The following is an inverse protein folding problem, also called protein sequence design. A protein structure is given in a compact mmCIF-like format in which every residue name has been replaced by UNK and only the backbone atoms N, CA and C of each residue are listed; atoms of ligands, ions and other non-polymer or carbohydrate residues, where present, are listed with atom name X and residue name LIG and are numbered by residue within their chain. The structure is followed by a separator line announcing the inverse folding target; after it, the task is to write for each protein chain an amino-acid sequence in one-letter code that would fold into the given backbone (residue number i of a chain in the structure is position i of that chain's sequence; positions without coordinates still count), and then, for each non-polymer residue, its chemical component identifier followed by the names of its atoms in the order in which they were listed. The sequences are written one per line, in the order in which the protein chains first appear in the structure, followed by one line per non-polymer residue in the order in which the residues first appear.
data_IF_293889163259
#
_entry.id   IF_293889163259
#
_cell.length_a   1.000
_cell.length_b   1.000
_cell.length_c   1.000
_cell.angle_alpha   90.00
_cell.angle_beta   90.00
_cell.angle_gamma   90.00
#
_symmetry.space_group_name_H-M   'P 1'
#
loop_
_entity.id
_entity.type
_entity.pdbx_description
1 polymer ?
#
# COMPACT_ATOMS: atom_id res chain seq x y z
N UNK A 1 -18.72 9.05 -15.87
CA UNK A 1 -18.05 8.50 -14.55
C UNK A 1 -16.68 9.01 -14.36
N UNK A 2 -15.94 9.51 -15.68
CA UNK A 2 -15.10 10.29 -15.94
C UNK A 2 -14.78 11.75 -14.96
N UNK A 3 -15.96 12.40 -14.96
CA UNK A 3 -16.54 13.43 -14.32
C UNK A 3 -16.28 13.40 -12.70
N UNK A 4 -16.23 12.47 -12.16
CA UNK A 4 -16.75 12.48 -10.66
C UNK A 4 -15.41 12.57 -9.80
N UNK A 5 -14.08 12.28 -10.72
CA UNK A 5 -12.88 12.14 -10.22
C UNK A 5 -12.17 13.75 -9.71
N UNK A 6 -12.51 14.82 -10.11
CA UNK A 6 -12.19 16.13 -10.14
C UNK A 6 -13.13 17.01 -9.14
N UNK A 7 -13.92 16.63 -7.99
CA UNK A 7 -14.15 17.48 -7.58
C UNK A 7 -14.27 17.04 -5.90
N UNK A 8 -13.38 16.31 -5.50
CA UNK A 8 -13.04 16.59 -3.66
C UNK A 8 -11.62 17.37 -3.46
N UNK A 9 -12.67 18.51 -3.57
CA UNK A 9 -11.69 19.46 -3.15
C UNK A 9 -10.55 19.09 -2.09
N UNK A 10 -9.67 20.21 -2.01
CA UNK A 10 -8.29 20.05 -0.81
C UNK A 10 -7.44 19.65 -1.49
N UNK A 11 -6.26 20.42 -1.61
CA UNK A 11 -5.15 20.60 -1.75
C UNK A 11 -4.36 19.50 -1.79
N UNK A 12 -4.44 18.58 -2.77
CA UNK A 12 -3.95 17.88 -3.79
C UNK A 12 -3.72 18.27 -5.31
N UNK A 13 -2.43 18.24 -6.06
CA UNK A 13 -1.94 17.83 -7.27
C UNK A 13 -3.05 16.57 -8.31
N UNK A 14 -3.78 17.78 -8.77
CA UNK A 14 -4.36 16.66 -9.82
C UNK A 14 -4.03 15.89 -10.94
N UNK A 15 -5.08 15.20 -11.72
CA UNK A 15 -4.29 14.58 -12.92
C UNK A 15 -2.78 15.28 -14.01
N UNK A 16 -2.89 16.39 -13.74
CA UNK A 16 -1.84 17.40 -14.33
C UNK A 16 -0.33 17.10 -13.73
N UNK A 17 -0.55 17.11 -12.20
CA UNK A 17 0.96 16.46 -11.49
C UNK A 17 1.33 15.54 -11.73
N UNK A 18 0.75 14.39 -12.04
CA UNK A 18 1.38 13.22 -12.07
C UNK A 18 1.47 13.18 -13.85
N UNK A 19 0.97 14.03 -14.28
CA UNK A 19 1.58 13.93 -15.91
C UNK A 19 2.82 14.65 -16.55
N UNK A 20 2.78 15.66 -15.21
CA UNK A 20 3.89 16.65 -15.15
C UNK A 20 4.88 16.15 -14.51
N UNK A 21 5.14 14.72 -13.89
CA UNK A 21 6.05 13.90 -13.11
C UNK A 21 6.68 13.20 -14.63
N UNK A 22 5.65 12.72 -15.42
CA UNK A 22 5.94 11.48 -16.65
C UNK A 22 6.49 12.41 -17.80
N UNK A 23 6.61 13.42 -17.97
CA UNK A 23 6.88 14.17 -18.94
C UNK A 23 8.11 14.38 -18.50
N UNK A 24 8.30 15.18 -17.28
CA UNK A 24 9.97 15.08 -16.53
C UNK A 24 10.45 14.28 -16.94
N UNK A 25 10.38 12.92 -16.38
CA UNK A 25 10.57 11.12 -16.64
C UNK A 25 11.27 11.14 -18.00
N UNK A 26 10.09 11.28 -18.63
CA UNK A 26 11.01 11.15 -19.92
C UNK A 26 11.60 12.30 -21.29
N UNK A 27 12.20 13.33 -20.10
CA UNK A 27 13.45 14.05 -20.65
C UNK A 27 14.62 14.16 -19.44
N UNK A 28 14.40 13.39 -18.36
CA UNK A 28 16.17 13.34 -17.30
C UNK A 28 15.96 11.34 -17.47
N UNK A 29 17.62 11.53 -18.23
CA UNK A 29 18.35 10.24 -18.12
C UNK A 29 19.22 10.03 -17.02
N UNK A 30 19.46 11.13 -16.20
CA UNK A 30 20.58 11.27 -15.18
C UNK A 30 20.35 10.25 -13.95
N UNK A 31 21.44 9.54 -13.38
CA UNK A 31 21.57 8.80 -12.19
C UNK A 31 20.52 8.96 -10.70
N UNK A 32 19.85 7.93 -10.65
CA UNK A 32 18.88 7.93 -9.23
C UNK A 32 19.64 8.23 -7.98
N UNK A 33 19.58 9.01 -7.59
CA UNK A 33 20.52 9.12 -6.09
C UNK A 33 19.47 8.65 -5.15
N UNK A 34 20.00 7.51 -4.66
CA UNK A 34 19.12 6.55 -3.68
C UNK A 34 18.37 7.53 -2.36
N UNK A 35 18.97 8.71 -2.09
CA UNK A 35 18.93 8.55 -0.32
C UNK A 35 18.17 10.15 -0.75
N UNK A 36 16.84 10.53 -0.89
CA UNK A 36 15.79 11.65 -1.36
C UNK A 36 14.55 10.50 -1.14
N UNK A 37 14.31 10.59 0.14
CA UNK A 37 13.11 10.00 0.60
C UNK A 37 11.96 10.77 0.77
N UNK A 38 11.93 11.87 -0.12
CA UNK A 38 10.79 13.10 0.35
C UNK A 38 9.48 13.69 -1.30
N UNK A 39 8.72 14.28 -1.06
CA UNK A 39 7.99 14.43 -2.22
C UNK A 39 8.77 15.74 -2.12
N UNK A 40 9.71 16.30 -1.87
CA UNK A 40 10.57 17.32 -2.12
C UNK A 40 10.75 17.32 -4.37
N UNK A 41 10.33 18.94 -4.28
CA UNK A 41 10.46 19.54 -5.62
C UNK A 41 12.28 18.80 -6.58
N UNK A 42 13.23 18.75 -5.37
CA UNK A 42 14.44 18.21 -5.77
C UNK A 42 14.49 16.50 -5.80
N UNK A 43 13.68 16.12 -5.34
CA UNK A 43 13.84 14.37 -5.76
C UNK A 43 13.74 13.95 -7.10
N UNK A 44 14.36 12.87 -7.48
CA UNK A 44 14.25 12.68 -8.46
C UNK A 44 12.83 12.38 -9.28
N UNK A 45 12.67 12.41 -10.53
CA UNK A 45 11.33 11.81 -10.56
C UNK A 45 10.96 10.63 -10.58
N UNK A 46 11.58 9.50 -10.94
CA UNK A 46 11.16 8.59 -10.55
C UNK A 46 10.83 8.09 -8.90
N UNK A 47 11.44 8.75 -8.19
CA UNK A 47 11.93 8.41 -6.67
C UNK A 47 9.81 9.12 -6.26
N UNK A 48 9.95 10.27 -6.84
CA UNK A 48 8.55 11.63 -6.41
C UNK A 48 7.29 10.61 -7.20
N UNK A 49 7.32 9.39 -8.25
CA UNK A 49 6.22 9.15 -8.96
C UNK A 49 6.14 7.71 -8.06
N UNK A 50 7.14 7.49 -7.15
CA UNK A 50 6.65 5.84 -6.75
C UNK A 50 5.99 6.25 -5.10
N UNK A 51 6.40 7.48 -4.79
CA UNK A 51 5.50 7.87 -3.88
C UNK A 51 4.17 8.39 -4.02
N UNK A 52 4.39 9.16 -4.67
CA UNK A 52 3.02 9.33 -5.21
C UNK A 52 1.73 8.31 -5.64
N UNK A 53 2.34 7.50 -6.26
CA UNK A 53 1.48 6.49 -6.56
C UNK A 53 0.80 5.30 -4.94
N UNK A 54 1.64 5.20 -4.24
CA UNK A 54 1.70 4.86 -2.69
C UNK A 54 0.94 5.53 -2.14
N UNK A 55 1.00 7.07 -2.50
CA UNK A 55 -0.02 8.20 -1.68
C UNK A 55 -1.64 8.23 -2.61
N UNK A 56 -1.88 8.26 -3.74
CA UNK A 56 -2.83 7.76 -4.07
C UNK A 56 -3.82 6.76 -4.12
N UNK A 57 -3.11 5.93 -4.43
CA UNK A 57 -3.28 4.47 -3.51
C UNK A 57 -4.44 4.67 -2.11
N UNK A 58 -3.34 4.75 -1.33
CA UNK A 58 -4.05 4.65 0.09
C UNK A 58 -5.44 6.41 0.18
N UNK A 59 -5.14 6.93 -0.79
CA UNK A 59 -6.17 8.41 -0.50
C UNK A 59 -7.41 7.29 -1.26
N UNK A 60 -7.19 6.87 -2.39
CA UNK A 60 -8.15 5.82 -3.12
C UNK A 60 -9.13 4.54 -2.66
N UNK A 61 -8.17 4.69 -1.10
CA UNK A 61 -8.56 3.02 -0.22
C UNK A 61 -7.91 2.14 -1.46
N UNK A 62 -7.30 2.32 -2.05
CA UNK A 62 -6.81 0.71 -3.13
C UNK A 62 -6.74 -0.28 -2.23
N UNK A 63 -6.42 -1.12 -2.23
CA UNK A 63 -6.07 -2.84 -1.30
C UNK A 63 -4.76 -3.48 -2.06
N UNK A 64 -4.82 -2.75 -3.35
CA UNK A 64 -3.43 -3.74 -4.35
C UNK A 64 -2.81 -2.30 -5.07
N UNK A 65 -2.02 -2.59 -5.23
CA UNK A 65 -0.82 -1.71 -6.62
C UNK A 65 -0.41 -2.42 -7.34
N UNK A 66 -0.71 -2.69 -8.81
CA UNK A 66 -0.13 -3.27 -9.72
C UNK A 66 0.96 -2.74 -10.68
N UNK A 67 1.88 -3.31 -11.19
CA UNK A 67 2.91 -2.29 -12.15
C UNK A 67 3.25 -3.70 -12.77
N UNK A 68 2.78 -3.54 -14.26
CA UNK A 68 2.50 -4.71 -14.41
C UNK A 68 3.11 -4.02 -16.16
N UNK A 69 4.27 -4.92 -16.63
CA UNK A 69 5.11 -4.51 -17.65
C UNK A 69 4.68 -5.44 -18.56
N UNK A 70 4.81 -4.51 -20.35
CA UNK A 70 4.38 -4.93 -21.20
C UNK A 70 5.55 -5.16 -22.55
N UNK A 71 5.11 -5.61 -23.10
CA UNK A 71 6.20 -5.82 -24.40
C UNK A 71 6.40 -4.83 -25.46
N UNK A 72 7.01 -4.02 -25.57
CA UNK A 72 7.43 -3.30 -26.35
C UNK A 72 6.06 -1.72 -26.36
N UNK A 73 5.55 -1.56 -24.79
CA UNK A 73 4.63 -0.69 -24.11
C UNK A 73 4.46 -0.35 -23.32
N UNK A 74 4.25 1.12 -22.88
CA UNK A 74 4.27 1.83 -21.41
C UNK A 74 3.70 0.63 -20.41
N UNK A 75 4.57 0.46 -19.24
CA UNK A 75 4.06 -0.34 -18.17
C UNK A 75 2.78 0.38 -17.65
N UNK A 76 2.02 -0.45 -17.35
CA UNK A 76 0.72 -0.63 -16.23
C UNK A 76 1.32 0.27 -14.84
N UNK A 77 0.07 0.57 -14.93
CA UNK A 77 0.00 1.10 -12.98
C UNK A 77 -1.35 0.73 -12.37
N UNK A 78 -2.37 0.06 -12.09
CA UNK A 78 -3.37 -0.57 -11.79
C UNK A 78 -3.40 -0.32 -10.57
N UNK A 79 -4.35 0.27 -10.19
CA UNK A 79 -5.09 -0.01 -8.64
C UNK A 79 -6.60 -0.78 -8.28
N UNK A 80 -6.40 -2.13 -7.06
CA UNK A 80 -7.45 -2.57 -7.09
C UNK A 80 -8.30 -1.19 -5.84
N UNK A 81 -9.37 -0.80 -6.45
CA UNK A 81 -10.38 0.20 -5.40
C UNK A 81 -11.76 -0.86 -5.49
N UNK A 82 -11.94 -0.69 -4.36
CA UNK A 82 -13.40 -1.62 -3.75
C UNK A 82 -13.45 -3.13 -4.99
N UNK A 83 -12.72 -4.02 -4.66
CA UNK A 83 -12.77 -5.23 -5.93
C UNK A 83 -11.96 -4.96 -7.30
N UNK A 84 -12.40 -4.11 -7.75
CA UNK A 84 -12.10 -3.70 -9.08
C UNK A 84 -10.63 -3.06 -9.70
N UNK A 85 -10.18 -3.72 -9.87
CA UNK A 85 -8.72 -3.25 -11.13
C UNK A 85 -9.42 -2.24 -12.02
N UNK A 86 -8.58 -0.69 -11.81
CA UNK A 86 -8.55 0.31 -12.75
C UNK A 86 -7.19 1.17 -12.95
N UNK A 87 -6.99 1.16 -14.10
CA UNK A 87 -5.59 1.66 -14.73
C UNK A 87 -5.69 3.15 -13.88
N UNK A 88 -4.40 3.73 -13.49
CA UNK A 88 -4.09 4.76 -12.85
C UNK A 88 -2.97 5.78 -13.80
N UNK A 89 -1.96 5.08 -14.14
CA UNK A 89 -0.92 5.76 -14.58
C UNK A 89 -0.17 4.52 -15.23
N UNK A 90 1.25 5.37 -16.81
CA UNK A 90 1.71 4.61 -17.51
C UNK A 90 3.31 4.84 -17.24
N UNK A 91 3.92 4.62 -17.29
CA UNK A 91 5.42 4.53 -17.19
C UNK A 91 6.00 4.37 -18.59
N UNK A 92 6.87 5.09 -19.10
CA UNK A 92 7.49 4.73 -20.51
C UNK A 92 8.61 3.78 -19.87
N UNK A 93 8.36 2.66 -21.04
CA UNK A 93 9.16 1.58 -20.78
C UNK A 93 10.43 1.63 -20.24
N UNK A 94 10.99 2.81 -21.16
CA UNK A 94 12.23 3.38 -20.55
C UNK A 94 12.99 3.08 -19.18
N UNK A 95 11.69 3.62 -18.28
CA UNK A 95 12.19 3.97 -16.93
C UNK A 95 11.52 3.20 -16.41
N UNK A 96 10.89 1.83 -16.63
CA UNK A 96 10.10 0.57 -15.71
C UNK A 96 11.25 0.18 -14.83
N UNK A 97 12.17 -0.46 -15.45
CA UNK A 97 13.72 -0.93 -14.58
C UNK A 97 13.86 0.00 -13.34
N UNK A 98 13.93 1.50 -13.61
CA UNK A 98 14.21 2.35 -12.38
C UNK A 98 12.96 2.50 -11.38
N UNK A 99 11.75 2.53 -11.87
CA UNK A 99 10.63 2.38 -11.15
C UNK A 99 10.72 0.95 -9.79
N UNK A 100 11.19 -0.25 -10.60
CA UNK A 100 10.83 -1.18 -9.85
C UNK A 100 12.48 -1.21 -9.02
N UNK A 101 13.56 -0.75 -9.52
CA UNK A 101 15.22 -0.98 -8.75
C UNK A 101 14.49 0.17 -7.05
N UNK A 102 13.57 1.00 -7.66
CA UNK A 102 13.22 1.65 -6.76
C UNK A 102 12.19 0.95 -5.33
N UNK A 103 11.52 0.63 -5.77
CA UNK A 103 10.21 -0.46 -5.10
C UNK A 103 11.19 -1.17 -4.43
N UNK A 104 12.12 -1.39 -5.35
CA UNK A 104 13.02 -3.15 -4.17
C UNK A 104 13.69 -2.26 -3.49
N UNK A 105 14.35 -1.17 -3.30
CA UNK A 105 14.95 -0.27 -2.38
C UNK A 105 14.40 -0.17 -1.16
N UNK A 106 13.42 0.37 -1.27
CA UNK A 106 11.81 0.83 -0.66
C UNK A 106 11.37 -0.21 0.37
N UNK A 107 11.48 -1.77 -0.48
CA UNK A 107 11.18 -2.83 0.01
C UNK A 107 12.26 -3.73 0.92
N UNK A 108 13.56 -3.58 0.77
CA UNK A 108 14.76 -4.46 1.00
C UNK A 108 15.16 -5.40 0.75
N UNK A 109 14.60 -5.48 -1.00
CA UNK A 109 15.02 -6.32 -1.58
C UNK A 109 16.13 -6.26 -2.52
N UNK A 110 16.49 -7.64 -3.35
CA UNK A 110 17.57 -7.67 -3.93
C UNK A 110 17.19 -7.10 -5.29
N UNK A 111 18.25 -5.97 -5.48
CA UNK A 111 18.24 -5.12 -6.99
C UNK A 111 18.47 -5.81 -8.32
N UNK A 112 19.84 -6.55 -7.98
CA UNK A 112 20.61 -7.34 -8.86
C UNK A 112 19.97 -8.90 -9.82
N UNK A 113 19.36 -9.32 -8.46
CA UNK A 113 18.29 -10.17 -9.06
C UNK A 113 17.13 -10.01 -9.04
N UNK A 114 16.93 -10.93 -10.96
CA UNK A 114 16.08 -10.38 -11.96
C UNK A 114 15.04 -11.34 -12.02
N UNK A 115 15.33 -12.57 -12.01
CA UNK A 115 14.90 -13.95 -12.20
C UNK A 115 13.94 -14.93 -11.34
N UNK A 116 13.87 -14.50 -10.01
CA UNK A 116 13.44 -15.13 -9.41
C UNK A 116 12.22 -13.99 -8.53
N UNK A 117 11.07 -14.71 -7.86
CA UNK A 117 10.39 -13.78 -7.38
C UNK A 117 11.06 -13.71 -6.18
N UNK A 118 10.54 -12.38 -5.43
CA UNK A 118 10.92 -11.65 -4.26
C UNK A 118 9.82 -11.27 -3.24
N UNK A 119 9.75 -11.34 -2.26
CA UNK A 119 8.66 -10.64 -1.33
C UNK A 119 9.68 -9.78 -0.03
N UNK A 120 8.84 -8.98 0.07
CA UNK A 120 9.42 -7.94 1.05
C UNK A 120 8.05 -6.80 1.76
N UNK A 121 9.04 -6.10 2.15
CA UNK A 121 7.63 -5.09 3.07
C UNK A 121 8.12 -3.61 2.80
N UNK A 122 7.43 -3.00 2.11
CA UNK A 122 7.73 -1.61 2.99
C UNK A 122 7.19 -0.15 3.38
N UNK A 123 7.34 0.62 4.37
CA UNK A 123 6.43 1.50 5.26
C UNK A 123 6.61 2.77 4.63
N UNK A 124 5.56 3.72 4.51
CA UNK A 124 5.66 4.91 3.81
C UNK A 124 4.61 5.50 5.14
N UNK A 125 5.00 7.16 5.51
CA UNK A 125 4.00 7.81 6.39
C UNK A 125 2.91 8.61 5.22
N UNK A 126 1.63 9.31 5.60
CA UNK A 126 0.75 9.93 5.36
C UNK A 126 0.61 10.26 6.58
N UNK A 127 -0.17 11.79 6.47
CA UNK A 127 -0.73 12.15 7.51
C UNK A 127 -0.78 11.87 8.83
N UNK A 128 0.84 11.83 9.40
CA UNK A 128 0.98 11.34 10.58
C UNK A 128 1.03 9.44 10.89
N UNK A 129 0.72 8.60 10.15
CA UNK A 129 0.04 7.53 10.11
C UNK A 129 1.53 6.36 9.23
N UNK A 130 1.54 5.83 9.68
CA UNK A 130 2.80 4.28 9.26
C UNK A 130 1.59 3.45 8.48
N UNK A 131 2.02 3.62 7.24
CA UNK A 131 1.06 2.46 6.16
C UNK A 131 2.09 1.31 6.08
N UNK A 132 1.66 0.52 6.39
CA UNK A 132 2.84 -0.58 5.88
C UNK A 132 1.92 -1.06 4.73
N UNK A 133 2.90 -1.77 3.81
CA UNK A 133 2.80 -2.49 2.22
C UNK A 133 3.48 -3.64 2.53
N UNK A 134 3.20 -4.88 1.30
CA UNK A 134 3.67 -6.21 1.53
C UNK A 134 4.25 -5.97 -0.03
N UNK A 135 5.00 -6.44 -0.49
CA UNK A 135 5.30 -6.02 -1.81
C UNK A 135 5.96 -7.38 -2.25
N UNK A 136 5.26 -8.20 -3.47
CA UNK A 136 5.92 -8.94 -4.26
C UNK A 136 6.61 -8.65 -6.01
N UNK A 137 7.35 -8.98 -5.71
CA UNK A 137 8.42 -9.04 -7.24
C UNK A 137 8.03 -10.11 -8.02
N UNK A 138 7.63 -10.36 -9.71
CA UNK A 138 7.33 -11.41 -9.94
C UNK A 138 7.97 -11.42 -11.37
N UNK A 139 9.39 -12.28 -11.53
CA UNK A 139 9.75 -11.93 -13.11
C UNK A 139 8.70 -12.74 -14.29
N UNK A 140 8.52 -11.87 -15.70
CA UNK A 140 7.89 -11.90 -16.38
C UNK A 140 8.40 -11.87 -17.67
N UNK A 141 8.26 -12.17 -18.70
CA UNK A 141 8.56 -11.97 -20.44
C UNK A 141 9.00 -10.75 -20.86
N UNK A 142 8.19 -9.56 -20.29
CA UNK A 142 8.83 -8.50 -20.38
C UNK A 142 9.22 -7.62 -19.68
N UNK A 143 9.77 -8.09 -18.12
CA UNK A 143 10.10 -7.48 -17.35
C UNK A 143 9.95 -7.84 -15.98
N UNK A 144 10.05 -6.94 -14.64
CA UNK A 144 9.60 -7.45 -13.37
C UNK A 144 8.27 -6.75 -13.05
N UNK A 145 7.37 -7.53 -13.30
CA UNK A 145 5.89 -7.38 -12.36
C UNK A 145 5.90 -7.25 -10.87
N UNK A 146 5.62 -5.90 -10.18
CA UNK A 146 5.22 -5.73 -8.87
C UNK A 146 3.77 -5.71 -8.45
N UNK A 147 3.58 -6.34 -7.15
CA UNK A 147 2.35 -5.93 -6.98
C UNK A 147 2.60 -5.67 -5.25
N UNK A 148 1.97 -5.01 -4.57
CA UNK A 148 1.94 -4.12 -3.43
C UNK A 148 0.54 -3.97 -2.57
N UNK A 149 0.42 -5.11 -1.66
CA UNK A 149 -0.80 -4.68 -0.85
C UNK A 149 -0.83 -3.85 0.26
N UNK A 150 -1.62 -3.07 0.53
CA UNK A 150 -1.71 -2.10 1.18
C UNK A 150 -2.29 -2.33 2.41
N UNK A 151 -1.68 -3.02 3.41
CA UNK A 151 -2.47 -3.66 4.70
C UNK A 151 -2.86 -2.24 5.44
N UNK A 152 -3.85 -2.49 6.01
CA UNK A 152 -4.78 -1.50 6.87
C UNK A 152 -3.79 -0.81 8.13
N UNK A 153 -3.88 -0.06 7.81
CA UNK A 153 -3.35 0.88 9.21
C UNK A 153 -3.87 0.58 10.58
N UNK A 154 -3.18 -0.82 11.01
CA UNK A 154 -3.15 -1.19 12.06
C UNK A 154 -3.15 -0.72 13.64
N UNK A 155 -3.93 0.49 13.32
CA UNK A 155 -4.54 0.90 15.06
C UNK A 155 -5.87 -0.63 15.57
N UNK A 156 -5.20 -1.03 16.79
CA UNK A 156 -6.30 -1.90 17.23
C UNK A 156 -7.17 -1.19 17.20
N UNK A 157 -8.79 -1.71 16.81
CA UNK A 157 -10.04 -1.37 17.03
C UNK A 157 -10.09 -1.39 18.51
N UNK A 158 -10.80 -0.57 19.02
CA UNK A 158 -10.90 -0.92 20.57
C UNK A 158 -12.06 -1.63 20.89
N UNK A 159 -12.39 -2.35 22.15
CA UNK A 159 -13.76 -3.72 21.79
C UNK A 159 -14.41 -2.68 22.03
N UNK A 160 -14.81 -1.38 22.20
CA UNK A 160 -16.03 -0.86 22.64
C UNK A 160 -16.76 -0.35 20.82
N UNK A 161 -16.05 -0.72 19.42
CA UNK A 161 -16.26 -0.37 18.46
C UNK A 161 -16.20 -1.93 17.52
N UNK A 162 -16.37 -3.27 17.89
CA UNK A 162 -16.77 -4.09 17.40
C UNK A 162 -18.02 -4.41 17.23
N UNK A 163 -18.66 -3.91 17.28
CA UNK A 163 -20.23 -3.78 16.93
C UNK A 163 -20.90 -4.84 18.10
N UNK A 164 -20.65 -5.49 18.90
CA UNK A 164 -20.93 -6.33 19.74
C UNK A 164 -22.51 -5.68 20.49
N UNK A 165 -23.43 -6.60 20.67
CA UNK A 165 -24.51 -6.13 21.30
C UNK A 165 -23.88 -6.11 22.97
N UNK A 166 -24.45 -5.74 23.46
CA UNK A 166 -24.39 -5.29 25.02
C UNK A 166 -24.46 -6.46 25.72
N UNK A 167 -24.75 -7.49 25.52
CA UNK A 167 -25.10 -8.25 26.11
C UNK A 167 -23.34 -9.22 25.83
N UNK A 168 -23.54 -9.57 24.48
CA UNK A 168 -22.44 -10.31 23.94
C UNK A 168 -20.58 -9.70 24.52
N UNK A 169 -20.72 -8.45 24.48
CA UNK A 169 -19.72 -7.26 24.58
C UNK A 169 -19.07 -7.55 26.71
N UNK A 170 -20.09 -7.31 27.49
CA UNK A 170 -20.50 -8.20 28.57
C UNK A 170 -19.94 -9.65 28.98
N UNK A 171 -20.76 -10.31 28.19
CA UNK A 171 -19.90 -11.88 28.17
C UNK A 171 -18.40 -11.75 27.71
N UNK A 172 -17.83 -11.58 26.40
CA UNK A 172 -16.63 -11.56 26.24
C UNK A 172 -15.67 -10.75 27.45
N UNK A 173 -16.09 -9.74 27.85
CA UNK A 173 -14.84 -8.77 28.83
C UNK A 173 -15.11 -10.00 30.44
N UNK A 174 -15.98 -10.23 30.99
CA UNK A 174 -16.09 -10.95 31.63
C UNK A 174 -14.98 -12.70 31.35
N UNK A 175 -15.56 -13.25 30.05
CA UNK A 175 -14.10 -14.56 29.74
C UNK A 175 -12.79 -14.00 29.49
N UNK A 176 -12.72 -12.98 28.90
CA UNK A 176 -10.94 -12.70 28.41
C UNK A 176 -10.17 -11.91 30.01
N UNK A 177 -11.08 -11.86 30.98
CA UNK A 177 -10.33 -11.54 32.44
C UNK A 177 -10.16 -12.66 33.01
N UNK A 178 -10.17 -14.14 32.73
CA UNK A 178 -10.52 -15.40 32.91
C UNK A 178 -8.43 -15.65 33.06
N UNK A 179 -8.18 -16.35 34.21
CA UNK A 179 -6.38 -16.02 34.05
C UNK A 179 -6.63 -17.83 33.05
N UNK A 180 -7.46 -18.67 32.60
CA UNK A 180 -7.22 -20.00 32.06
C UNK A 180 -8.14 -20.13 31.61
N UNK A 181 -8.34 -20.63 30.57
CA UNK A 181 -9.21 -21.18 29.49
C UNK A 181 -8.47 -20.83 28.04
N UNK A 182 -9.81 -21.55 27.01
CA UNK A 182 -9.74 -21.13 25.53
C UNK A 182 -10.73 -20.37 25.24
N UNK A 183 -10.86 -19.44 24.36
CA UNK A 183 -11.24 -18.81 23.59
C UNK A 183 -10.99 -19.25 22.24
N UNK A 184 -12.25 -19.74 21.48
CA UNK A 184 -11.93 -19.90 19.87
C UNK A 184 -12.58 -18.56 19.42
N UNK A 185 -12.05 -18.05 18.18
CA UNK A 185 -12.84 -17.03 17.05
C UNK A 185 -12.93 -17.92 15.48
N UNK A 186 -13.61 -18.27 14.98
CA UNK A 186 -14.08 -18.98 14.06
C UNK A 186 -15.05 -17.98 12.79
N UNK A 187 -14.74 -18.53 11.80
CA UNK A 187 -15.67 -17.91 10.50
C UNK A 187 -14.48 -17.49 9.46
N UNK A 188 -15.11 -17.49 8.20
CA UNK A 188 -14.48 -17.12 6.91
C UNK A 188 -13.45 -16.32 6.99
N UNK A 189 -12.74 -15.84 5.62
CA UNK A 189 -11.81 -15.02 5.41
C UNK A 189 -12.84 -13.80 5.32
N UNK A 190 -12.35 -12.44 5.97
CA UNK A 190 -12.85 -11.68 6.19
C UNK A 190 -13.74 -11.40 6.82
N UNK A 191 -14.31 -12.17 8.19
CA UNK A 191 -15.29 -12.30 8.68
C UNK A 191 -15.06 -11.29 9.97
N UNK A 192 -13.64 -10.97 10.48
CA UNK A 192 -13.31 -10.24 11.18
C UNK A 192 -12.73 -10.63 12.34
N UNK A 193 -12.47 -12.00 12.46
CA UNK A 193 -11.85 -12.84 13.72
C UNK A 193 -10.08 -12.11 14.15
N UNK A 194 -9.82 -11.64 12.65
CA UNK A 194 -8.10 -10.80 13.45
C UNK A 194 -8.55 -9.72 14.10
N UNK A 195 -9.43 -9.04 13.53
CA UNK A 195 -9.78 -7.42 13.91
C UNK A 195 -9.84 -8.04 16.04
N UNK A 196 -11.16 -9.02 16.02
CA UNK A 196 -11.60 -9.36 17.38
C UNK A 196 -10.84 -9.75 17.95
N UNK A 197 -9.76 -10.56 17.71
CA UNK A 197 -8.25 -11.38 18.19
C UNK A 197 -7.67 -9.91 18.89
N UNK A 198 -7.07 -9.00 17.66
CA UNK A 198 -6.77 -7.68 18.31
C UNK A 198 -7.40 -6.71 19.01
N UNK A 199 -8.70 -6.60 19.06
CA UNK A 199 -9.56 -5.80 19.95
C UNK A 199 -9.84 -6.38 21.96
N UNK A 200 -9.40 -7.70 21.59
CA UNK A 200 -9.00 -8.41 22.90
C UNK A 200 -7.84 -8.14 23.27
N UNK A 201 -6.80 -8.67 22.77
CA UNK A 201 -5.42 -8.41 22.96
C UNK A 201 -5.69 -7.05 23.18
N UNK A 202 -5.68 -5.80 23.02
CA UNK A 202 -5.38 -4.42 23.46
C UNK A 202 -6.34 -4.29 24.91
N UNK A 203 -7.54 -5.06 24.98
CA UNK A 203 -8.06 -4.46 26.12
C UNK A 203 -7.25 -5.27 27.29
N UNK A 204 -6.89 -6.40 27.39
CA UNK A 204 -5.91 -7.14 28.31
C UNK A 204 -4.53 -6.96 28.50
N UNK A 205 -4.01 -6.53 27.37
CA UNK A 205 -2.52 -5.75 27.52
C UNK A 205 -2.58 -3.90 28.13
N UNK A 206 -3.18 -4.16 29.21
CA UNK A 206 -3.15 -2.82 29.79
C UNK A 206 -1.65 -2.64 30.57
N UNK A 207 -0.48 -1.77 30.53
CA UNK A 207 0.39 -1.72 31.39
C UNK A 207 0.23 -1.16 32.77
N UNK A 208 0.76 -2.69 33.54
CA UNK A 208 0.26 -2.28 35.32
C UNK A 208 1.20 -1.47 35.84
#
# INVERSE_FOLDING_TARGET
ILQYLGEAAGGGAGPGAMNEILDEISTNTDEIDVQSDEMSDDAPAVVRLVSRVLHDAKRLNASDIHVDPEKNAPTRVRMRIDGVCRDVTQVPASHHSAVIARIKIMSNLNIAEKRVPQDGKLSFRMSGQLIEVRVATIPTIAGEGVVMRILAAGGAMPMSKLNLSPHNHKKILGLVQKPHGIILVVGPTGSGKTTTLHAVLCHINTPV
#
